data_IF_498986066047
#
_entry.id   IF_498986066047
#
_cell.length_a   1.000
_cell.length_b   1.000
_cell.length_c   1.000
_cell.angle_alpha   90.00
_cell.angle_beta   90.00
_cell.angle_gamma   90.00
#
_symmetry.space_group_name_H-M   'P 1'
#
loop_
_entity.id
_entity.type
_entity.pdbx_description
1 polymer ?
#
# COMPACT_ATOMS: atom_id res chain seq x y z
N UNK A 1 78.31 -34.53 41.13
CA UNK A 1 76.54 -34.99 41.49
C UNK A 1 75.78 -32.98 41.41
N UNK A 2 75.16 -32.79 40.29
CA UNK A 2 74.31 -31.64 40.26
C UNK A 2 73.21 -32.51 39.91
N UNK A 3 71.88 -31.95 40.53
CA UNK A 3 70.40 -32.25 40.33
C UNK A 3 69.83 -31.17 39.32
N UNK A 4 69.77 -30.91 37.98
CA UNK A 4 68.82 -30.10 37.22
C UNK A 4 67.35 -30.66 37.30
N UNK A 5 66.66 -29.90 37.63
CA UNK A 5 65.48 -29.66 37.33
C UNK A 5 65.07 -29.09 35.77
N UNK A 6 63.73 -30.35 35.20
CA UNK A 6 63.62 -29.65 34.18
C UNK A 6 62.17 -29.59 34.41
N UNK A 7 62.13 -28.38 33.86
CA UNK A 7 61.24 -27.31 33.28
C UNK A 7 60.90 -28.10 31.74
N UNK A 8 59.60 -28.74 31.76
CA UNK A 8 59.15 -29.01 30.11
C UNK A 8 57.97 -28.42 30.47
N UNK A 9 57.83 -27.25 29.71
CA UNK A 9 56.44 -26.66 29.01
C UNK A 9 56.30 -27.35 27.56
N UNK A 10 54.79 -28.19 28.08
CA UNK A 10 53.99 -28.73 26.67
C UNK A 10 53.01 -27.48 25.65
N UNK A 11 53.30 -26.99 25.12
CA UNK A 11 52.95 -26.27 24.03
C UNK A 11 51.21 -26.87 23.76
N UNK A 12 50.19 -25.62 24.24
CA UNK A 12 48.89 -26.12 23.65
C UNK A 12 48.93 -24.88 22.80
N UNK A 13 48.55 -25.61 21.55
CA UNK A 13 47.31 -24.61 20.63
C UNK A 13 46.37 -23.94 20.99
N UNK A 14 45.70 -22.60 20.88
CA UNK A 14 44.59 -22.39 21.10
C UNK A 14 44.14 -22.75 20.42
N UNK A 15 42.69 -23.24 21.36
CA UNK A 15 41.07 -23.43 21.26
C UNK A 15 40.59 -22.22 20.90
N UNK A 16 39.86 -21.82 19.28
CA UNK A 16 39.30 -21.56 19.24
C UNK A 16 37.87 -20.96 19.43
N UNK A 17 37.88 -19.98 20.68
CA UNK A 17 36.24 -19.30 21.42
C UNK A 17 35.60 -18.94 19.67
N UNK A 18 34.53 -19.55 20.06
CA UNK A 18 33.62 -18.78 19.26
C UNK A 18 32.76 -17.48 20.56
N UNK A 19 33.15 -16.27 20.19
CA UNK A 19 32.73 -15.04 20.62
C UNK A 19 31.43 -14.94 20.70
N UNK A 20 30.42 -15.27 22.01
CA UNK A 20 29.40 -14.77 23.22
C UNK A 20 29.58 -13.31 22.68
N UNK A 21 28.46 -12.70 21.73
CA UNK A 21 28.08 -11.28 22.49
C UNK A 21 26.63 -11.71 22.92
N UNK A 22 27.33 -10.42 24.00
CA UNK A 22 26.03 -11.14 25.42
C UNK A 22 24.72 -9.99 25.10
N UNK A 23 23.02 -10.63 25.63
CA UNK A 23 22.06 -10.40 25.93
C UNK A 23 22.08 -9.02 26.51
N UNK A 24 20.96 -8.23 26.24
CA UNK A 24 20.57 -7.42 27.45
C UNK A 24 18.78 -7.28 27.03
N UNK A 25 18.24 -8.11 27.77
CA UNK A 25 16.40 -7.71 27.70
C UNK A 25 16.26 -8.78 28.85
N UNK A 26 17.10 -9.28 30.15
CA UNK A 26 16.28 -9.88 30.97
C UNK A 26 17.14 -8.62 32.51
N UNK A 27 17.51 -7.79 32.20
CA UNK A 27 17.84 -6.92 33.34
C UNK A 27 17.63 -6.01 33.65
N UNK A 28 15.93 -5.30 32.85
CA UNK A 28 14.98 -4.78 32.93
C UNK A 28 14.00 -4.56 34.33
N UNK A 29 13.41 -6.46 34.16
CA UNK A 29 12.40 -7.04 34.98
C UNK A 29 12.73 -7.85 36.30
N UNK A 30 14.02 -7.58 36.43
CA UNK A 30 14.75 -8.22 38.07
C UNK A 30 15.06 -7.10 38.81
N UNK A 31 15.57 -5.09 38.53
CA UNK A 31 15.36 -4.33 39.12
C UNK A 31 14.17 -3.57 39.19
N UNK A 32 12.89 -4.41 38.57
CA UNK A 32 11.55 -3.77 39.00
C UNK A 32 11.15 -4.65 39.80
N UNK A 33 11.75 -5.97 40.65
CA UNK A 33 11.14 -6.32 41.81
C UNK A 33 11.36 -5.86 42.88
N UNK A 34 12.74 -5.42 42.93
CA UNK A 34 13.27 -5.19 44.31
C UNK A 34 13.03 -4.18 44.53
N UNK A 35 12.73 -2.95 43.75
CA UNK A 35 11.98 -1.47 44.05
C UNK A 35 10.36 -1.67 44.75
N UNK A 36 9.65 -2.87 43.97
CA UNK A 36 8.27 -3.28 44.63
C UNK A 36 8.53 -3.38 46.07
N UNK A 37 9.41 -4.08 46.44
CA UNK A 37 8.89 -4.85 47.86
C UNK A 37 9.69 -3.69 48.75
N UNK A 38 10.59 -2.63 48.93
CA UNK A 38 10.51 -1.39 49.69
C UNK A 38 9.69 -0.20 49.64
N UNK A 39 8.42 -0.60 48.60
CA UNK A 39 6.94 0.72 48.85
C UNK A 39 5.81 0.02 49.49
N UNK A 40 5.76 -1.60 50.10
CA UNK A 40 5.27 -2.28 51.10
C UNK A 40 4.95 -1.77 52.65
N UNK A 41 5.67 -0.39 52.62
CA UNK A 41 5.48 -0.32 54.02
C UNK A 41 5.09 1.31 54.23
N UNK A 42 3.88 1.42 53.49
CA UNK A 42 2.78 2.83 53.96
C UNK A 42 1.53 2.06 53.46
N UNK A 43 0.81 2.04 54.51
CA UNK A 43 -1.01 1.60 54.49
C UNK A 43 -1.09 3.28 53.66
N UNK A 44 -2.09 3.71 52.55
CA UNK A 44 -3.20 4.19 52.19
C UNK A 44 -4.27 3.42 51.36
N UNK A 45 -5.11 3.22 52.20
CA UNK A 45 -6.37 2.42 50.85
C UNK A 45 -6.80 3.06 49.75
N UNK A 46 -6.45 2.78 48.95
CA UNK A 46 -7.39 2.77 47.43
C UNK A 46 -8.18 2.14 46.94
N UNK A 47 -9.73 2.78 46.54
CA UNK A 47 -10.42 1.06 46.16
C UNK A 47 -10.40 0.66 44.86
N UNK A 48 -10.71 -1.11 44.83
CA UNK A 48 -10.10 -1.61 44.01
C UNK A 48 -11.00 -1.68 42.58
N UNK A 49 -10.02 -1.44 42.06
CA UNK A 49 -10.66 -0.98 40.28
C UNK A 49 -11.50 -1.96 40.11
N UNK A 50 -12.25 -2.13 39.64
CA UNK A 50 -13.34 -2.87 39.03
C UNK A 50 -13.29 -3.15 37.92
N UNK A 51 -13.21 -4.37 36.98
CA UNK A 51 -13.30 -4.47 35.89
C UNK A 51 -14.10 -4.16 34.70
N UNK A 52 -13.95 -2.61 34.28
CA UNK A 52 -14.97 -2.59 33.32
C UNK A 52 -14.67 -3.23 31.82
N UNK A 53 -15.80 -4.10 31.47
CA UNK A 53 -15.56 -4.55 30.29
C UNK A 53 -15.50 -3.53 28.76
N UNK A 54 -14.88 -3.86 27.97
CA UNK A 54 -15.06 -3.00 26.69
C UNK A 54 -16.51 -2.29 26.31
N UNK A 55 -17.15 -2.90 26.26
CA UNK A 55 -18.93 -2.60 26.05
C UNK A 55 -19.07 -1.52 26.83
N UNK A 56 -18.74 -2.02 28.43
CA UNK A 56 -18.93 -0.72 29.48
C UNK A 56 -18.47 0.46 29.25
N UNK A 57 -17.13 0.54 28.91
CA UNK A 57 -16.13 1.96 28.79
C UNK A 57 -16.77 2.58 27.18
N UNK A 58 -17.36 1.80 26.03
CA UNK A 58 -17.77 1.94 25.06
C UNK A 58 -19.42 2.97 25.67
N UNK A 59 -19.77 2.04 26.38
CA UNK A 59 -21.08 3.06 26.59
C UNK A 59 -21.64 4.24 27.45
N UNK A 60 -20.07 4.35 28.20
CA UNK A 60 -19.62 5.05 28.95
C UNK A 60 -19.57 6.41 28.34
N UNK A 61 -18.57 5.90 27.38
CA UNK A 61 -18.25 7.42 26.63
C UNK A 61 -19.18 7.87 25.46
N UNK A 62 -20.09 7.30 25.18
CA UNK A 62 -21.46 7.93 24.70
C UNK A 62 -22.39 8.24 25.37
N UNK A 63 -22.77 7.73 26.35
CA UNK A 63 -23.52 9.08 27.77
C UNK A 63 -22.95 10.07 27.71
N UNK A 64 -21.34 10.08 28.05
CA UNK A 64 -20.28 11.32 28.61
C UNK A 64 -20.68 12.11 27.54
N UNK A 65 -20.57 11.85 26.06
CA UNK A 65 -20.77 12.18 24.76
C UNK A 65 -22.10 13.26 24.34
N UNK A 66 -23.09 12.12 24.95
CA UNK A 66 -24.00 12.52 24.90
C UNK A 66 -24.28 13.74 25.87
N UNK A 67 -24.46 13.72 26.97
CA UNK A 67 -23.65 14.74 28.13
C UNK A 67 -23.29 16.49 28.09
N UNK A 68 -21.77 15.78 27.40
CA UNK A 68 -21.22 17.21 26.48
C UNK A 68 -22.23 18.03 25.46
N UNK A 69 -22.55 16.75 24.36
CA UNK A 69 -23.48 17.71 23.42
C UNK A 69 -24.52 18.59 24.21
N UNK A 70 -25.51 17.54 25.24
CA UNK A 70 -26.43 18.57 25.91
C UNK A 70 -26.09 19.89 26.95
N UNK A 71 -24.82 19.73 27.37
CA UNK A 71 -24.16 21.11 28.17
C UNK A 71 -24.03 22.36 26.49
N UNK A 72 -23.22 21.63 25.68
CA UNK A 72 -22.86 22.40 24.36
C UNK A 72 -24.68 23.12 23.81
N UNK A 73 -25.32 22.26 23.84
CA UNK A 73 -26.94 22.69 23.57
C UNK A 73 -27.55 23.63 24.33
N UNK A 74 -27.20 23.40 25.99
CA UNK A 74 -27.16 24.90 26.66
C UNK A 74 -26.69 25.85 26.45
N UNK A 75 -25.38 26.13 26.49
CA UNK A 75 -24.57 27.02 26.20
C UNK A 75 -24.64 27.60 24.74
N UNK A 76 -25.30 27.11 24.10
CA UNK A 76 -25.62 27.66 22.72
C UNK A 76 -27.03 28.19 22.79
N UNK A 77 -27.69 28.42 24.12
CA UNK A 77 -29.10 28.91 24.37
C UNK A 77 -29.26 29.99 25.06
N UNK A 78 -27.51 30.41 25.20
CA UNK A 78 -27.42 32.09 26.00
C UNK A 78 -27.14 32.77 25.57
N UNK A 79 -27.66 33.47 24.69
CA UNK A 79 -27.32 35.02 24.46
C UNK A 79 -28.42 35.68 24.33
N UNK A 80 -28.87 36.05 25.47
CA UNK A 80 -30.15 37.24 25.21
C UNK A 80 -30.44 37.47 26.89
N UNK A 81 -30.66 38.94 27.06
CA UNK A 81 -30.38 39.20 28.30
C UNK A 81 -31.67 38.97 29.44
N UNK A 82 -31.63 38.94 30.55
CA UNK A 82 -32.13 38.43 31.85
C UNK A 82 -33.14 39.56 32.44
N UNK A 83 -34.25 39.86 33.34
CA UNK A 83 -34.10 38.81 34.47
C UNK A 83 -35.17 37.56 34.67
N UNK A 84 -35.31 36.98 35.24
CA UNK A 84 -36.11 36.17 36.88
C UNK A 84 -37.66 36.16 36.65
N UNK A 85 -38.20 34.81 36.60
CA UNK A 85 -38.74 33.98 37.54
C UNK A 85 -39.10 32.49 37.44
N UNK A 86 -39.29 31.71 38.36
CA UNK A 86 -39.42 30.81 39.24
C UNK A 86 -40.22 29.93 38.06
N UNK A 87 -39.93 28.12 38.55
CA UNK A 87 -40.88 26.66 38.96
C UNK A 87 -41.74 26.27 38.14
N UNK A 88 -41.63 24.78 37.93
CA UNK A 88 -42.59 24.03 38.03
C UNK A 88 -43.87 23.54 37.41
N UNK A 89 -43.40 22.07 36.93
CA UNK A 89 -44.42 21.33 36.81
C UNK A 89 -45.41 20.82 35.38
N UNK A 90 -44.99 19.95 35.30
CA UNK A 90 -46.51 18.66 34.31
C UNK A 90 -46.40 18.72 33.05
N UNK A 91 -46.30 17.40 32.66
CA UNK A 91 -46.73 16.14 31.81
C UNK A 91 -47.76 16.61 31.38
N UNK A 92 -48.25 15.63 30.13
CA UNK A 92 -49.14 14.96 29.12
C UNK A 92 -49.59 16.02 27.91
N UNK A 93 -49.93 15.23 26.64
CA UNK A 93 -50.63 14.73 26.12
C UNK A 93 -50.94 16.10 25.03
N UNK A 94 -50.59 16.13 23.62
CA UNK A 94 -51.24 15.21 22.54
C UNK A 94 -50.77 15.90 21.37
N UNK A 95 -51.06 14.59 20.04
CA UNK A 95 -50.03 14.42 19.01
C UNK A 95 -51.15 15.67 18.60
N UNK A 96 -50.35 16.58 17.74
CA UNK A 96 -50.76 17.27 16.31
C UNK A 96 -49.53 17.25 15.54
N UNK A 97 -49.71 16.93 14.22
CA UNK A 97 -48.75 17.51 13.03
C UNK A 97 -47.50 16.83 13.02
N UNK A 98 -47.08 15.57 12.39
CA UNK A 98 -46.17 15.28 11.29
C UNK A 98 -46.51 16.24 10.19
N UNK A 99 -45.05 16.56 9.64
CA UNK A 99 -44.70 16.61 8.57
C UNK A 99 -43.19 16.70 8.62
N UNK A 100 -42.64 15.62 7.63
CA UNK A 100 -41.37 15.72 7.19
C UNK A 100 -39.88 15.92 8.10
N UNK A 101 -39.52 15.00 8.66
CA UNK A 101 -37.65 14.69 8.86
C UNK A 101 -37.72 14.15 7.37
N UNK A 102 -36.69 14.77 6.89
CA UNK A 102 -35.44 14.04 6.35
C UNK A 102 -34.71 14.61 5.28
N UNK A 103 -34.19 15.32 5.19
CA UNK A 103 -32.60 15.41 4.37
C UNK A 103 -32.08 16.50 4.55
N UNK A 104 -30.75 16.89 5.16
CA UNK A 104 -29.75 17.64 5.77
C UNK A 104 -28.48 16.54 6.24
N UNK A 105 -27.92 16.06 5.09
CA UNK A 105 -26.86 15.44 5.41
C UNK A 105 -25.69 16.07 4.88
N UNK A 106 -24.83 16.82 6.04
CA UNK A 106 -23.98 17.44 5.96
C UNK A 106 -22.79 16.74 5.08
N UNK A 107 -23.07 17.46 3.73
CA UNK A 107 -21.62 17.16 3.06
C UNK A 107 -20.26 18.12 3.42
N UNK A 108 -19.52 17.23 3.62
CA UNK A 108 -17.92 17.30 3.92
C UNK A 108 -16.88 18.76 3.03
N UNK A 109 -17.40 19.96 3.73
CA UNK A 109 -16.87 20.79 3.10
C UNK A 109 -15.82 21.18 2.98
N UNK A 110 -15.37 21.49 0.99
CA UNK A 110 -13.88 21.33 1.00
C UNK A 110 -13.43 22.39 1.70
N UNK A 111 -12.33 22.52 2.23
CA UNK A 111 -11.19 23.03 3.00
C UNK A 111 -10.88 24.11 2.45
N UNK A 112 -10.23 25.61 2.88
CA UNK A 112 -10.10 26.79 2.13
C UNK A 112 -8.75 26.60 1.41
N UNK A 113 -8.20 26.05 1.82
CA UNK A 113 -7.01 26.18 1.37
C UNK A 113 -6.87 24.96 0.08
N UNK A 114 -7.46 24.60 -0.16
CA UNK A 114 -7.56 23.61 -1.58
C UNK A 114 -8.07 24.55 -2.71
N UNK A 115 -9.92 25.25 -2.27
CA UNK A 115 -10.30 26.11 -3.07
C UNK A 115 -9.47 27.01 -3.33
N UNK A 116 -8.26 27.49 -2.34
CA UNK A 116 -7.03 28.55 -3.23
C UNK A 116 -6.13 27.86 -4.06
N UNK A 117 -5.97 26.81 -3.66
CA UNK A 117 -4.92 26.03 -4.54
C UNK A 117 -5.42 25.99 -6.06
N UNK A 118 -6.73 25.36 -6.13
CA UNK A 118 -8.00 25.18 -7.00
C UNK A 118 -7.83 26.59 -7.89
N UNK A 119 -7.92 27.56 -6.89
CA UNK A 119 -7.90 29.13 -7.47
C UNK A 119 -7.14 29.36 -8.56
N UNK A 120 -5.95 29.29 -8.15
CA UNK A 120 -4.57 29.48 -8.30
C UNK A 120 -4.25 29.18 -9.34
N UNK A 121 -4.26 27.73 -9.68
CA UNK A 121 -4.63 26.69 -10.80
C UNK A 121 -5.27 27.35 -11.82
N UNK A 122 -6.82 27.84 -11.22
CA UNK A 122 -7.84 28.49 -12.33
C UNK A 122 -7.33 29.74 -12.77
N UNK A 123 -6.84 30.39 -12.11
CA UNK A 123 -6.64 32.36 -12.16
C UNK A 123 -5.08 31.92 -13.33
N UNK A 124 -4.07 31.15 -12.70
CA UNK A 124 -2.73 31.27 -13.80
C UNK A 124 -3.24 30.42 -15.14
N UNK A 125 -4.79 29.93 -14.94
CA UNK A 125 -4.82 29.35 -16.88
C UNK A 125 -5.53 30.72 -17.26
N UNK A 126 -6.28 31.40 -16.57
CA UNK A 126 -6.82 32.62 -17.30
C UNK A 126 -5.89 33.91 -17.53
N UNK A 127 -4.48 34.31 -17.27
CA UNK A 127 -3.75 34.97 -17.29
C UNK A 127 -2.67 34.93 -18.05
N UNK A 128 -2.77 33.35 -18.98
CA UNK A 128 -1.60 32.85 -19.55
C UNK A 128 -1.58 33.69 -21.16
N UNK A 129 -1.86 35.28 -20.71
CA UNK A 129 -1.31 36.02 -22.42
C UNK A 129 -0.57 37.25 -21.34
N UNK A 130 0.53 37.57 -22.13
CA UNK A 130 1.62 38.93 -21.76
C UNK A 130 2.22 38.54 -20.45
N UNK A 131 3.40 37.70 -20.88
CA UNK A 131 4.64 38.01 -20.41
C UNK A 131 6.33 38.03 -21.92
N UNK A 132 6.53 39.50 -21.91
CA UNK A 132 7.69 39.11 -22.82
C UNK A 132 9.14 38.26 -22.39
N UNK A 133 9.38 37.35 -23.39
CA UNK A 133 11.01 36.99 -22.96
C UNK A 133 12.17 37.26 -23.78
N UNK A 134 13.06 37.87 -23.58
CA UNK A 134 14.65 37.50 -24.18
C UNK A 134 14.93 36.02 -25.16
N UNK A 135 15.46 36.35 -26.16
CA UNK A 135 15.66 35.51 -26.75
C UNK A 135 17.07 34.70 -26.27
N UNK A 136 16.85 33.23 -26.14
CA UNK A 136 18.53 32.54 -26.72
C UNK A 136 17.91 31.83 -27.17
N UNK A 137 18.58 30.99 -28.27
CA UNK A 137 18.11 30.05 -29.34
C UNK A 137 18.07 28.49 -28.73
N UNK A 138 16.83 28.04 -29.58
CA UNK A 138 16.88 26.54 -29.94
C UNK A 138 16.65 26.15 -30.80
N UNK A 139 16.72 24.32 -31.45
CA UNK A 139 16.78 23.89 -32.57
C UNK A 139 15.21 23.81 -33.13
N UNK A 140 15.55 24.70 -34.22
CA UNK A 140 14.87 24.42 -35.57
C UNK A 140 13.42 23.21 -35.59
N UNK A 141 12.09 23.37 -35.03
CA UNK A 141 11.11 22.40 -35.29
C UNK A 141 10.47 23.31 -36.37
N UNK A 142 9.46 22.55 -37.27
CA UNK A 142 9.21 22.83 -38.26
C UNK A 142 8.09 23.42 -38.16
N UNK A 143 8.13 25.20 -39.23
CA UNK A 143 7.96 26.25 -39.14
C UNK A 143 6.45 26.09 -40.01
N UNK A 144 5.50 26.05 -38.87
CA UNK A 144 3.94 26.10 -39.22
C UNK A 144 3.69 27.51 -40.64
N UNK A 145 3.57 26.80 -42.03
CA UNK A 145 3.77 27.81 -43.12
C UNK A 145 2.31 28.76 -42.55
N UNK A 146 2.06 30.18 -42.96
CA UNK A 146 1.39 30.96 -42.66
C UNK A 146 0.01 30.38 -43.73
N UNK A 147 -1.05 29.56 -42.81
CA UNK A 147 -2.25 29.88 -43.27
C UNK A 147 -2.78 31.21 -43.93
N UNK A 148 -3.16 31.23 -45.04
CA UNK A 148 -3.81 32.37 -46.03
C UNK A 148 -5.11 32.01 -44.85
N UNK A 149 -5.74 33.81 -44.69
CA UNK A 149 -7.26 33.69 -44.55
C UNK A 149 -7.92 33.15 -45.60
N UNK A 150 -8.05 32.20 -45.94
CA UNK A 150 -9.39 31.79 -46.40
C UNK A 150 -10.39 31.89 -45.77
N UNK A 151 -11.87 32.60 -46.22
CA UNK A 151 -12.86 32.92 -45.72
C UNK A 151 -13.78 31.45 -45.92
N UNK A 152 -13.63 30.21 -45.49
CA UNK A 152 -14.65 29.04 -45.30
C UNK A 152 -15.13 29.76 -44.28
N UNK A 153 -16.73 29.67 -44.79
CA UNK A 153 -17.60 29.65 -43.77
C UNK A 153 -18.47 28.03 -43.73
N UNK A 154 -17.50 27.23 -43.36
CA UNK A 154 -17.78 25.90 -43.45
C UNK A 154 -17.41 25.20 -41.85
N UNK A 155 -18.50 24.90 -41.29
CA UNK A 155 -18.68 23.75 -40.46
C UNK A 155 -18.11 24.03 -38.65
N UNK A 156 -18.70 25.33 -37.98
CA UNK A 156 -18.72 24.95 -36.61
C UNK A 156 -20.41 24.75 -35.80
N UNK A 157 -19.59 22.86 -35.61
CA UNK A 157 -20.97 21.85 -35.14
C UNK A 157 -21.11 22.74 -33.72
N UNK A 158 -20.32 23.49 -32.98
CA UNK A 158 -20.26 23.41 -31.59
C UNK A 158 -21.97 23.61 -31.17
N UNK A 159 -22.55 22.95 -30.46
CA UNK A 159 -23.52 23.53 -29.67
C UNK A 159 -23.67 23.28 -28.20
N UNK A 160 -24.51 24.24 -27.91
CA UNK A 160 -24.69 24.51 -26.63
C UNK A 160 -26.38 24.30 -25.80
N UNK A 161 -26.73 23.68 -24.59
CA UNK A 161 -27.77 23.78 -24.05
C UNK A 161 -27.86 24.07 -22.75
N UNK A 162 -29.04 24.51 -21.48
CA UNK A 162 -28.75 24.58 -20.37
C UNK A 162 -28.29 26.41 -20.23
N UNK A 163 -28.61 27.18 -19.17
CA UNK A 163 -28.50 28.32 -18.66
C UNK A 163 -26.87 28.86 -18.76
N UNK A 164 -26.58 29.85 -19.31
CA UNK A 164 -25.06 30.16 -19.06
C UNK A 164 -23.58 29.51 -19.86
N UNK A 165 -24.39 28.72 -20.61
CA UNK A 165 -23.02 27.31 -20.88
C UNK A 165 -22.56 28.11 -23.12
N UNK A 166 -21.08 27.65 -22.91
CA UNK A 166 -20.56 28.33 -23.94
C UNK A 166 -20.22 27.30 -24.45
N UNK A 167 -20.14 26.70 -26.04
CA UNK A 167 -19.45 25.86 -26.94
C UNK A 167 -18.55 26.92 -28.25
N UNK A 168 -17.24 26.91 -27.42
CA UNK A 168 -16.59 27.84 -28.27
C UNK A 168 -15.37 26.80 -29.59
N UNK A 169 -15.26 26.03 -29.01
CA UNK A 169 -14.68 25.19 -29.65
C UNK A 169 -15.12 24.66 -31.30
N UNK A 170 -14.28 23.90 -32.42
CA UNK A 170 -14.72 23.34 -33.25
C UNK A 170 -15.61 22.02 -32.77
N UNK A 171 -16.91 21.76 -33.29
CA UNK A 171 -17.57 20.79 -32.77
C UNK A 171 -17.85 20.44 -31.04
N UNK A 172 -17.54 21.49 -30.76
CA UNK A 172 -17.40 21.38 -29.09
C UNK A 172 -19.09 21.22 -28.44
N UNK A 173 -19.37 20.14 -27.51
CA UNK A 173 -20.86 20.33 -26.53
C UNK A 173 -20.65 21.16 -25.65
N UNK A 174 -21.25 21.68 -25.39
CA UNK A 174 -21.83 22.25 -23.53
C UNK A 174 -23.33 22.25 -23.14
N UNK A 175 -23.67 21.66 -22.20
CA UNK A 175 -24.77 21.45 -21.36
C UNK A 175 -24.80 21.41 -20.38
N UNK A 176 -26.04 21.94 -19.35
CA UNK A 176 -26.17 22.42 -18.03
C UNK A 176 -26.13 23.91 -17.39
N UNK A 177 -25.34 24.07 -16.43
CA UNK A 177 -25.27 25.47 -15.65
C UNK A 177 -24.15 25.62 -16.17
N UNK A 178 -23.60 26.97 -16.47
CA UNK A 178 -21.89 27.59 -16.43
C UNK A 178 -21.12 26.78 -17.05
N UNK A 179 -21.81 25.69 -17.86
CA UNK A 179 -20.95 24.59 -18.59
C UNK A 179 -19.41 25.35 -20.04
N UNK A 180 -18.67 25.08 -19.96
CA UNK A 180 -17.55 25.83 -21.02
C UNK A 180 -16.64 24.97 -21.64
N UNK A 181 -17.19 24.10 -23.28
CA UNK A 181 -16.29 23.58 -23.91
C UNK A 181 -15.49 24.65 -25.16
N UNK A 182 -14.51 24.83 -24.42
CA UNK A 182 -13.61 25.84 -25.47
C UNK A 182 -13.05 25.26 -26.19
N UNK A 183 -12.17 23.73 -26.00
CA UNK A 183 -11.34 23.15 -26.74
C UNK A 183 -12.30 22.23 -28.16
N UNK A 184 -11.40 22.73 -29.33
CA UNK A 184 -12.12 21.45 -30.19
C UNK A 184 -12.54 19.83 -29.79
N UNK A 185 -13.60 19.43 -30.39
CA UNK A 185 -14.48 18.47 -30.11
C UNK A 185 -13.97 17.94 -28.53
N UNK A 186 -14.12 19.50 -27.91
CA UNK A 186 -14.31 18.98 -26.25
C UNK A 186 -15.96 18.96 -25.69
N UNK A 187 -16.14 18.35 -25.08
CA UNK A 187 -17.86 18.33 -24.05
C UNK A 187 -17.41 18.45 -22.95
N UNK A 188 -18.44 19.47 -21.93
CA UNK A 188 -18.37 19.78 -21.32
C UNK A 188 -20.12 19.82 -20.89
N UNK A 189 -20.68 19.14 -19.45
CA UNK A 189 -21.99 18.68 -18.59
C UNK A 189 -21.84 19.06 -17.55
N UNK A 190 -23.07 18.87 -16.82
CA UNK A 190 -23.27 19.43 -15.76
C UNK A 190 -22.99 20.77 -14.77
N UNK A 191 -22.73 21.70 -14.56
CA UNK A 191 -22.36 22.91 -13.18
C UNK A 191 -21.07 22.88 -13.13
N UNK A 192 -21.02 24.21 -14.09
CA UNK A 192 -19.70 25.18 -13.87
C UNK A 192 -18.26 23.99 -14.30
N UNK A 193 -18.51 23.18 -15.35
CA UNK A 193 -17.58 22.48 -15.77
C UNK A 193 -17.11 23.19 -16.93
N UNK A 194 -15.43 22.73 -17.01
CA UNK A 194 -14.84 23.24 -18.26
C UNK A 194 -14.12 22.19 -19.18
N UNK A 195 -14.38 22.12 -19.96
CA UNK A 195 -13.55 20.98 -21.31
C UNK A 195 -12.96 21.83 -21.97
N UNK A 196 -11.40 22.18 -21.75
CA UNK A 196 -10.59 23.16 -22.70
C UNK A 196 -9.44 22.91 -23.40
N UNK A 197 -9.38 21.58 -23.23
CA UNK A 197 -7.96 20.74 -23.95
C UNK A 197 -9.09 20.49 -25.29
N UNK A 198 -8.11 19.88 -26.63
CA UNK A 198 -8.71 19.28 -27.77
C UNK A 198 -8.74 17.84 -27.29
N UNK A 199 -10.57 17.55 -27.90
CA UNK A 199 -10.90 16.56 -27.55
C UNK A 199 -11.01 16.19 -25.79
N UNK A 200 -11.01 16.96 -25.38
CA UNK A 200 -11.65 17.10 -23.50
C UNK A 200 -12.71 16.74 -23.29
N UNK A 201 -12.89 15.84 -22.24
CA UNK A 201 -14.36 16.07 -21.47
C UNK A 201 -14.23 15.70 -19.78
N UNK A 202 -15.29 17.09 -20.10
CA UNK A 202 -15.62 17.28 -17.95
C UNK A 202 -17.05 17.25 -17.82
N UNK A 203 -17.26 16.43 -17.13
CA UNK A 203 -18.87 16.51 -16.54
C UNK A 203 -18.65 16.41 -14.66
N UNK A 204 -20.04 16.78 -14.25
CA UNK A 204 -20.34 16.83 -13.31
C UNK A 204 -20.38 18.14 -12.41
N UNK A 205 -19.65 18.82 -11.68
CA UNK A 205 -19.66 19.81 -10.88
C UNK A 205 -18.43 20.62 -10.38
N UNK A 206 -18.63 21.59 -10.94
CA UNK A 206 -16.88 22.42 -10.56
C UNK A 206 -15.61 21.37 -11.77
N UNK A 207 -15.89 20.81 -12.25
CA UNK A 207 -15.01 19.73 -12.96
C UNK A 207 -13.75 20.88 -14.13
N UNK A 208 -12.86 20.22 -14.00
CA UNK A 208 -11.66 20.55 -15.29
C UNK A 208 -11.04 20.14 -15.97
N UNK A 209 -11.36 19.89 -17.58
CA UNK A 209 -10.44 18.93 -18.12
C UNK A 209 -10.08 19.76 -19.09
N UNK A 210 -8.65 20.08 -18.92
CA UNK A 210 -7.51 21.19 -19.73
C UNK A 210 -6.67 20.93 -20.30
N UNK A 211 -5.96 19.14 -20.41
CA UNK A 211 -5.11 18.52 -21.34
C UNK A 211 -5.86 18.15 -22.40
N UNK A 212 -5.28 17.96 -23.75
CA UNK A 212 -5.25 16.93 -25.25
C UNK A 212 -6.03 15.94 -24.17
N UNK A 213 -7.17 15.35 -24.54
CA UNK A 213 -7.54 14.23 -24.64
C UNK A 213 -8.25 13.69 -23.04
N UNK A 214 -8.08 14.61 -22.10
CA UNK A 214 -8.34 14.53 -21.27
C UNK A 214 -9.80 14.36 -20.33
N UNK A 215 -9.64 13.42 -19.14
CA UNK A 215 -11.56 13.42 -18.50
C UNK A 215 -11.17 13.97 -17.27
N UNK A 216 -12.70 15.18 -16.96
CA UNK A 216 -12.33 15.26 -15.64
C UNK A 216 -14.01 14.70 -14.92
N UNK A 217 -14.31 14.09 -14.13
CA UNK A 217 -15.55 13.79 -13.23
C UNK A 217 -15.93 14.04 -12.04
N UNK A 218 -16.42 14.17 -11.63
CA UNK A 218 -17.26 14.11 -10.16
C UNK A 218 -17.34 15.70 -9.45
N UNK A 219 -16.59 16.10 -8.71
CA UNK A 219 -17.19 17.64 -7.96
C UNK A 219 -15.56 17.81 -7.46
N UNK A 220 -15.63 19.31 -8.44
CA UNK A 220 -13.59 20.04 -8.12
C UNK A 220 -12.89 18.89 -8.47
N UNK A 221 -13.07 17.36 -9.46
CA UNK A 221 -12.01 17.07 -10.19
C UNK A 221 -11.11 18.10 -11.19
N UNK A 222 -10.08 17.65 -11.37
CA UNK A 222 -8.98 18.56 -12.54
C UNK A 222 -7.73 18.02 -13.03
N UNK A 223 -8.10 17.49 -14.53
CA UNK A 223 -7.38 16.88 -15.43
C UNK A 223 -6.64 17.78 -16.78
N UNK A 224 -5.24 18.22 -15.69
CA UNK A 224 -4.91 18.84 -16.70
C UNK A 224 -3.78 18.45 -17.73
N UNK A 225 -3.04 17.17 -17.38
CA UNK A 225 -1.96 16.23 -18.25
C UNK A 225 -3.07 15.67 -19.68
N UNK A 226 -1.84 16.16 -20.49
CA UNK A 226 -2.40 15.27 -21.82
C UNK A 226 -2.31 13.63 -21.52
N UNK A 227 -3.99 12.93 -21.98
CA UNK A 227 -4.52 12.02 -21.78
C UNK A 227 -4.99 11.17 -20.34
N UNK A 228 -4.28 12.54 -19.45
CA UNK A 228 -4.83 12.20 -17.87
C UNK A 228 -6.59 11.76 -17.69
N UNK A 229 -6.52 11.22 -16.85
CA UNK A 229 -7.94 10.74 -16.16
C UNK A 229 -7.90 11.48 -14.67
N UNK A 230 -9.09 12.25 -13.91
CA UNK A 230 -9.10 12.81 -12.95
C UNK A 230 -10.65 12.60 -12.44
N UNK A 231 -11.08 11.58 -11.09
CA UNK A 231 -12.86 11.58 -11.12
C UNK A 231 -12.62 10.60 -9.40
N UNK A 232 -13.63 11.88 -8.99
CA UNK A 232 -14.39 11.79 -7.84
C UNK A 232 -14.34 13.27 -7.09
N UNK A 233 -13.94 13.34 -5.76
CA UNK A 233 -13.88 14.58 -5.38
C UNK A 233 -13.02 15.56 -4.80
N UNK A 234 -12.35 16.61 -5.61
CA UNK A 234 -11.13 17.36 -5.08
C UNK A 234 -9.86 16.88 -5.70
N UNK A 235 -10.01 16.10 -7.04
CA UNK A 235 -8.77 15.00 -7.31
C UNK A 235 -8.09 15.91 -8.49
N UNK A 236 -6.70 15.59 -9.03
CA UNK A 236 -5.92 16.27 -9.92
C UNK A 236 -5.03 15.13 -10.12
N UNK A 237 -5.47 15.34 -11.67
CA UNK A 237 -4.67 14.41 -12.65
C UNK A 237 -4.14 15.52 -13.96
N UNK A 238 -2.58 16.17 -13.11
CA UNK A 238 -2.21 16.84 -13.97
C UNK A 238 -0.74 16.15 -15.18
N UNK A 239 -0.03 15.08 -14.83
CA UNK A 239 0.41 14.51 -15.11
C UNK A 239 0.58 14.12 -16.70
N UNK A 240 1.38 13.80 -17.59
CA UNK A 240 0.80 13.03 -18.97
C UNK A 240 0.42 11.54 -18.55
N UNK A 241 -0.33 11.29 -19.72
CA UNK A 241 -1.42 10.02 -19.42
C UNK A 241 -1.11 9.71 -17.78
N UNK A 242 -1.58 10.47 -16.36
CA UNK A 242 -1.95 10.18 -15.32
C UNK A 242 -3.43 9.95 -14.39
N UNK A 243 -3.48 9.23 -13.84
CA UNK A 243 -4.78 8.63 -13.44
C UNK A 243 -5.09 9.25 -11.77
N UNK A 244 -5.68 10.11 -11.61
CA UNK A 244 -6.42 10.55 -9.94
C UNK A 244 -8.19 10.23 -9.87
N UNK A 245 -7.87 8.88 -8.49
CA UNK A 245 -9.24 8.90 -8.56
C UNK A 245 -9.57 8.60 -6.79
N UNK A 246 -10.89 9.06 -6.47
CA UNK A 246 -11.65 9.48 -4.66
C UNK A 246 -11.20 10.64 -4.09
N UNK A 247 -10.95 11.00 -3.08
CA UNK A 247 -11.26 11.82 -2.66
C UNK A 247 -9.90 12.53 -2.08
N UNK A 248 -9.45 14.28 -2.63
CA UNK A 248 -8.35 14.25 -2.36
C UNK A 248 -7.11 13.85 -2.49
N UNK A 249 -7.01 13.00 -3.81
CA UNK A 249 -5.82 12.63 -4.47
C UNK A 249 -4.97 13.57 -5.40
N UNK A 250 -3.58 13.51 -5.91
CA UNK A 250 -3.06 14.21 -6.56
C UNK A 250 -2.12 13.06 -7.48
N UNK A 251 -1.80 13.53 -8.88
CA UNK A 251 -0.90 12.97 -9.42
C UNK A 251 0.30 13.92 -9.34
N UNK A 252 0.39 14.72 -8.76
CA UNK A 252 1.72 15.67 -8.55
C UNK A 252 2.26 15.93 -9.63
N UNK A 253 2.00 16.14 -10.87
CA UNK A 253 2.49 16.28 -12.76
C UNK A 253 3.45 14.72 -12.75
N UNK A 254 2.88 13.74 -11.93
CA UNK A 254 4.50 12.66 -12.31
C UNK A 254 3.31 11.67 -13.27
N UNK A 255 4.26 11.88 -14.80
CA UNK A 255 3.88 11.15 -15.78
C UNK A 255 3.15 9.68 -15.68
N UNK A 256 2.25 9.00 -16.03
CA UNK A 256 1.97 7.71 -16.01
C UNK A 256 1.56 7.42 -14.74
N UNK A 257 1.15 8.06 -13.29
CA UNK A 257 0.91 7.88 -12.17
C UNK A 257 -0.10 7.62 -12.51
N UNK A 258 -0.60 6.53 -11.18
CA UNK A 258 -2.24 6.35 -10.74
C UNK A 258 -1.59 5.96 -9.26
N UNK A 259 -2.72 7.07 -8.91
CA UNK A 259 -3.44 7.28 -6.95
C UNK A 259 -5.06 6.68 -7.07
N UNK A 260 -5.52 6.31 -6.26
CA UNK A 260 -6.74 6.03 -5.70
C UNK A 260 -6.40 6.17 -3.97
N UNK A 261 -7.81 6.43 -3.38
CA UNK A 261 -8.19 6.32 -2.16
C UNK A 261 -8.73 8.07 -1.32
N UNK A 262 -7.90 8.34 -0.19
CA UNK A 262 -8.24 9.53 0.36
C UNK A 262 -7.00 10.19 0.82
N UNK A 263 -7.11 11.76 0.50
CA UNK A 263 -6.07 12.40 0.76
C UNK A 263 -4.99 11.81 1.04
N UNK A 264 -4.29 12.29 -0.63
CA UNK A 264 -2.90 11.40 -1.12
C UNK A 264 -2.11 12.01 -2.29
N UNK A 265 -0.57 12.19 -2.27
CA UNK A 265 0.08 12.56 -3.56
C UNK A 265 0.49 11.72 -3.69
N UNK A 266 0.48 11.11 -4.94
CA UNK A 266 1.96 10.78 -5.87
C UNK A 266 3.33 11.08 -6.06
N UNK A 267 3.87 10.08 -5.14
CA UNK A 267 5.64 10.44 -5.21
C UNK A 267 6.43 10.15 -6.50
N UNK A 268 5.35 9.78 -7.85
CA UNK A 268 7.17 9.24 -8.48
C UNK A 268 6.08 8.84 -10.08
N UNK A 269 6.51 8.88 -11.04
CA UNK A 269 6.11 9.11 -12.37
C UNK A 269 5.90 7.04 -12.67
N UNK A 270 4.84 6.73 -13.39
CA UNK A 270 4.82 5.12 -13.50
C UNK A 270 4.69 4.45 -12.65
N UNK A 271 4.20 4.90 -11.53
CA UNK A 271 3.98 4.47 -10.57
C UNK A 271 2.56 3.96 -9.70
N UNK A 272 2.40 3.73 -8.79
CA UNK A 272 0.48 3.22 -8.28
C UNK A 272 0.67 3.18 -7.00
N UNK A 273 -0.52 3.61 -6.25
CA UNK A 273 -0.26 4.68 -4.77
C UNK A 273 -1.55 4.42 -4.34
N UNK A 274 -1.55 3.70 -3.03
CA UNK A 274 -3.46 3.71 -2.12
C UNK A 274 -2.99 4.63 -1.08
N UNK A 275 -3.83 6.26 -1.35
CA UNK A 275 -3.88 7.34 -0.36
C UNK A 275 -4.81 6.05 0.62
N UNK A 276 -4.57 6.93 1.85
CA UNK A 276 -4.72 7.17 3.23
C UNK A 276 -4.77 7.84 4.38
N UNK A 277 -4.31 9.47 3.67
CA UNK A 277 -4.83 10.36 4.30
C UNK A 277 -6.08 10.43 5.39
N UNK A 278 -5.91 11.23 6.51
CA UNK A 278 -7.36 11.61 7.02
C UNK A 278 -8.00 12.82 6.97
N UNK A 279 -7.62 13.70 6.36
CA UNK A 279 -7.86 15.26 6.07
C UNK A 279 -6.39 15.83 5.40
N UNK A 280 -7.24 17.45 5.22
CA UNK A 280 -6.50 17.81 4.36
C UNK A 280 -4.90 18.69 4.43
N UNK A 281 -4.91 18.04 6.19
CA UNK A 281 -3.45 18.53 6.65
C UNK A 281 -2.41 17.36 6.89
N UNK A 282 -2.95 15.86 6.57
CA UNK A 282 -2.79 14.98 7.37
C UNK A 282 -2.62 14.23 5.68
N UNK A 283 -1.64 13.96 5.07
CA UNK A 283 -2.06 13.10 3.31
C UNK A 283 -1.02 12.02 3.38
N UNK A 284 -1.36 11.03 3.24
CA UNK A 284 -0.48 9.70 3.57
C UNK A 284 -1.00 8.78 2.46
N UNK A 285 0.07 7.64 2.47
CA UNK A 285 0.44 6.90 0.80
C UNK A 285 -0.07 5.53 1.87
N UNK A 286 -1.06 4.62 1.79
CA UNK A 286 -1.00 3.64 2.70
C UNK A 286 -0.56 1.66 2.08
N UNK A 287 -0.44 2.08 0.54
CA UNK A 287 0.43 0.91 -0.28
C UNK A 287 1.15 1.84 -1.32
N UNK A 288 2.16 1.48 -2.04
CA UNK A 288 2.80 1.76 -2.97
C UNK A 288 3.16 0.56 -4.19
N UNK A 289 3.21 0.67 -5.32
CA UNK A 289 4.51 0.46 -6.38
C UNK A 289 5.31 1.56 -6.63
N UNK A 290 6.50 1.24 -6.54
CA UNK A 290 7.35 2.07 -7.29
C UNK A 290 8.10 1.56 -8.82
N UNK A 291 8.19 2.30 -9.32
CA UNK A 291 8.94 2.07 -11.03
C UNK A 291 10.41 1.99 -11.26
N UNK A 292 10.63 2.67 -10.68
CA UNK A 292 11.91 2.98 -11.01
C UNK A 292 12.92 1.99 -10.07
N UNK A 293 12.29 0.57 -9.41
CA UNK A 293 12.81 0.25 -8.58
C UNK A 293 11.76 -1.46 -8.69
N UNK A 294 10.86 -1.45 -8.62
CA UNK A 294 9.49 -2.45 -8.82
C UNK A 294 9.26 -2.93 -7.20
N UNK A 295 9.39 -2.14 -5.87
CA UNK A 295 9.61 -2.18 -5.12
C UNK A 295 7.90 -2.32 -4.71
N UNK A 296 7.17 -2.99 -3.76
CA UNK A 296 6.21 -2.89 -3.36
C UNK A 296 5.82 -2.93 -1.70
N UNK A 297 4.98 -1.55 -1.50
CA UNK A 297 5.00 -1.21 0.43
C UNK A 297 3.57 -1.09 0.77
N UNK A 298 3.86 -1.87 2.10
CA UNK A 298 2.00 -1.09 2.25
C UNK A 298 2.54 -0.82 3.83
N UNK A 299 1.64 0.11 4.50
CA UNK A 299 1.54 0.84 5.14
C UNK A 299 0.56 0.18 5.95
N UNK A 300 1.09 -0.71 7.28
CA UNK A 300 0.20 -1.84 8.16
C UNK A 300 1.13 -2.84 8.82
N UNK A 301 0.54 -2.91 10.22
CA UNK A 301 1.47 -3.91 10.39
C UNK A 301 1.39 -5.19 10.18
N UNK A 302 0.44 -5.91 9.76
CA UNK A 302 0.51 -6.94 8.50
C UNK A 302 -0.61 -7.31 7.53
N UNK A 303 0.84 -8.02 6.91
CA UNK A 303 0.25 -8.93 5.63
C UNK A 303 -0.87 -9.88 5.57
N UNK A 304 -2.10 -9.72 5.38
CA UNK A 304 -3.03 -11.05 6.03
C UNK A 304 -3.33 -12.17 4.99
N UNK A 305 -2.00 -12.56 4.76
CA UNK A 305 -2.50 -14.20 3.76
C UNK A 305 -3.13 -15.48 4.32
N UNK A 306 -3.83 -16.31 3.83
CA UNK A 306 -4.40 -17.36 4.20
C UNK A 306 -3.14 -18.81 3.79
N UNK A 307 -2.09 -18.41 3.55
CA UNK A 307 -0.99 -19.52 3.83
C UNK A 307 -0.44 -20.19 5.26
N UNK A 308 0.23 -21.00 4.97
CA UNK A 308 0.77 -21.51 6.72
C UNK A 308 2.09 -21.47 6.82
N UNK A 309 3.14 -20.83 5.93
CA UNK A 309 3.93 -21.12 6.04
C UNK A 309 5.57 -20.27 4.99
N UNK A 310 6.39 -19.46 5.46
CA UNK A 310 6.98 -19.06 4.84
C UNK A 310 8.27 -19.61 3.71
N UNK A 311 7.85 -19.83 2.18
CA UNK A 311 8.79 -20.73 1.90
C UNK A 311 9.65 -19.87 0.50
N UNK A 312 10.33 -20.64 0.03
CA UNK A 312 11.34 -20.43 -1.13
C UNK A 312 11.53 -21.00 -2.15
N UNK A 313 11.06 -20.58 -3.05
CA UNK A 313 11.28 -22.04 -4.29
C UNK A 313 13.06 -22.22 -4.55
N UNK A 314 13.35 -23.25 -4.54
CA UNK A 314 14.19 -24.43 -4.87
C UNK A 314 14.03 -25.03 -6.02
N UNK A 315 15.38 -25.90 -6.33
CA UNK A 315 15.69 -26.91 -7.25
C UNK A 315 15.76 -28.18 -7.20
N UNK A 316 15.23 -29.34 -8.11
CA UNK A 316 15.72 -30.68 -7.70
C UNK A 316 16.98 -30.31 -8.31
N UNK A 317 17.86 -31.60 -7.76
CA UNK A 317 18.89 -32.08 -8.31
C UNK A 317 19.06 -32.96 -9.52
N UNK A 318 17.85 -33.50 -9.28
CA UNK A 318 17.65 -35.11 -10.77
C UNK A 318 16.69 -34.55 -11.53
N UNK A 319 16.37 -33.08 -11.68
CA UNK A 319 15.01 -32.50 -12.14
C UNK A 319 14.03 -33.37 -11.74
N UNK A 320 13.67 -34.27 -11.01
CA UNK A 320 12.39 -35.44 -10.45
C UNK A 320 11.59 -33.89 -9.86
N UNK A 321 10.14 -34.28 -9.91
CA UNK A 321 9.28 -33.67 -8.84
C UNK A 321 9.62 -34.44 -7.31
N UNK A 322 9.55 -33.82 -6.53
CA UNK A 322 9.52 -33.87 -5.17
C UNK A 322 7.89 -33.36 -4.82
N UNK A 323 6.67 -34.34 -4.58
CA UNK A 323 5.87 -34.25 -3.84
C UNK A 323 5.98 -33.41 -2.81
N UNK A 324 4.84 -32.62 -2.38
CA UNK A 324 4.12 -32.14 -1.65
C UNK A 324 4.40 -32.82 0.14
N UNK A 325 4.81 -32.33 1.69
CA UNK A 325 4.96 -33.10 3.00
C UNK A 325 6.18 -34.18 2.67
N UNK A 326 7.10 -33.73 2.01
CA UNK A 326 9.27 -34.49 1.97
C UNK A 326 9.52 -33.13 2.95
N UNK A 327 10.28 -34.50 3.88
CA UNK A 327 11.58 -33.06 4.15
C UNK A 327 12.61 -32.83 3.45
N UNK A 328 13.26 -32.01 3.04
CA UNK A 328 14.24 -31.16 2.13
C UNK A 328 15.52 -30.94 2.75
N UNK A 329 16.51 -31.38 2.00
CA UNK A 329 18.35 -30.95 2.35
C UNK A 329 18.52 -30.68 0.88
N UNK A 330 20.04 -30.18 1.15
CA UNK A 330 20.72 -29.98 -0.24
C UNK A 330 21.37 -31.03 -0.07
N UNK A 331 21.36 -31.28 -1.28
CA UNK A 331 22.29 -32.50 -2.09
C UNK A 331 23.54 -32.13 -2.96
N UNK A 332 23.90 -30.88 -2.94
CA UNK A 332 24.60 -29.60 -3.63
C UNK A 332 24.85 -28.03 -3.26
N UNK A 333 25.13 -27.28 -3.77
CA UNK A 333 25.48 -25.87 -3.37
C UNK A 333 23.94 -25.61 -3.59
N UNK A 334 23.32 -25.89 -4.66
CA UNK A 334 22.26 -25.01 -4.95
C UNK A 334 21.27 -26.02 -5.28
N UNK A 335 21.10 -27.24 -5.38
CA UNK A 335 19.85 -28.20 -5.18
C UNK A 335 19.38 -28.82 -4.57
N UNK A 336 18.49 -28.96 -4.12
CA UNK A 336 17.23 -29.90 -3.25
C UNK A 336 16.98 -31.27 -3.56
N UNK A 337 17.32 -32.19 -2.45
CA UNK A 337 16.75 -33.52 -2.25
C UNK A 337 15.60 -33.50 -1.11
N UNK A 338 15.45 -35.06 -1.21
CA UNK A 338 14.84 -35.96 0.30
C UNK A 338 15.34 -36.09 1.18
N UNK A 339 15.57 -35.58 2.51
CA UNK A 339 16.21 -35.87 3.39
C UNK A 339 16.20 -36.94 3.43
N UNK A 340 17.26 -37.59 4.06
CA UNK A 340 17.44 -38.94 4.76
C UNK A 340 17.66 -38.71 6.75
N UNK A 341 17.68 -39.80 7.22
CA UNK A 341 18.07 -40.31 8.14
C UNK A 341 19.27 -40.02 8.46
N UNK A 342 20.37 -39.54 7.89
CA UNK A 342 21.97 -39.15 7.85
C UNK A 342 22.08 -37.66 8.13
N UNK A 343 21.23 -36.84 7.54
CA UNK A 343 21.02 -35.45 7.57
C UNK A 343 21.21 -35.26 8.60
N UNK A 344 21.61 -34.14 9.28
CA UNK A 344 22.01 -33.54 9.86
C UNK A 344 21.50 -32.41 9.75
N UNK A 345 21.67 -31.51 8.81
CA UNK A 345 20.87 -30.63 8.46
C UNK A 345 19.14 -30.50 7.55
N UNK A 346 18.54 -29.85 7.92
CA UNK A 346 17.12 -29.85 7.20
C UNK A 346 17.31 -28.74 6.80
N UNK A 347 16.16 -28.09 5.44
CA UNK A 347 16.03 -27.28 5.00
C UNK A 347 14.97 -27.06 5.24
N UNK A 348 13.92 -27.66 5.42
CA UNK A 348 12.66 -27.45 5.18
C UNK A 348 11.57 -28.26 4.30
N UNK A 349 10.55 -28.04 4.49
CA UNK A 349 9.78 -29.22 4.25
C UNK A 349 8.71 -28.51 2.58
N UNK A 350 9.01 -29.68 1.70
CA UNK A 350 8.13 -28.90 0.28
C UNK A 350 7.01 -29.01 0.50
N UNK A 351 6.30 -27.93 0.45
CA UNK A 351 5.33 -26.80 0.81
C UNK A 351 4.10 -26.89 0.15
N UNK A 352 3.02 -26.99 0.04
CA UNK A 352 1.87 -26.82 -0.29
C UNK A 352 1.23 -25.24 -0.49
N UNK A 353 1.17 -24.53 0.81
CA UNK A 353 0.12 -23.54 0.75
C UNK A 353 1.16 -22.43 1.98
N UNK A 354 2.01 -22.04 0.86
CA UNK A 354 3.03 -21.00 1.52
C UNK A 354 2.33 -19.45 1.43
N UNK A 355 2.40 -18.75 2.73
CA UNK A 355 2.07 -17.82 3.01
C UNK A 355 2.71 -16.46 1.77
N UNK A 356 4.11 -16.59 2.16
CA UNK A 356 4.80 -16.10 1.09
C UNK A 356 6.00 -16.45 0.20
N UNK A 357 6.02 -16.74 -0.54
CA UNK A 357 6.97 -17.77 -1.65
C UNK A 357 8.30 -16.60 -1.95
N UNK A 358 9.47 -16.56 -1.71
CA UNK A 358 10.92 -16.17 -2.12
C UNK A 358 11.01 -16.86 -3.43
N UNK A 359 12.20 -16.19 -3.92
CA UNK A 359 12.55 -16.95 -5.53
C UNK A 359 11.64 -17.13 -6.25
N UNK A 360 10.60 -16.83 -6.22
CA UNK A 360 9.21 -17.56 -7.27
C UNK A 360 10.00 -17.15 -8.95
N UNK A 361 10.74 -16.44 -9.34
CA UNK A 361 10.60 -16.11 -10.58
C UNK A 361 9.20 -15.83 -11.23
N UNK A 362 8.54 -15.23 -10.73
CA UNK A 362 6.86 -15.15 -10.98
C UNK A 362 6.54 -14.26 -12.31
N UNK A 363 7.66 -13.35 -12.93
CA UNK A 363 7.13 -12.62 -13.68
C UNK A 363 7.89 -12.53 -14.71
N UNK A 364 9.15 -12.84 -14.80
CA UNK A 364 10.52 -12.79 -15.82
C UNK A 364 11.60 -13.41 -15.27
N UNK A 365 12.49 -13.70 -16.28
CA UNK A 365 13.69 -14.46 -15.63
C UNK A 365 14.81 -13.93 -14.47
N UNK A 366 15.10 -14.77 -13.94
CA UNK A 366 15.71 -14.60 -12.71
C UNK A 366 16.89 -12.98 -13.13
N UNK A 367 17.82 -13.59 -13.99
CA UNK A 367 18.79 -12.98 -14.48
C UNK A 367 18.32 -11.92 -15.80
N UNK A 368 16.89 -11.46 -15.76
CA UNK A 368 16.08 -10.56 -16.54
C UNK A 368 17.68 -9.18 -16.74
N UNK A 369 17.47 -9.09 -15.13
CA UNK A 369 18.00 -7.47 -14.80
C UNK A 369 19.76 -7.93 -14.45
N UNK A 370 20.48 -7.21 -14.47
CA UNK A 370 21.69 -6.60 -14.36
C UNK A 370 22.07 -6.35 -12.15
N UNK A 371 22.38 -7.04 -11.83
CA UNK A 371 22.93 -6.88 -10.49
C UNK A 371 24.01 -6.81 -10.17
N UNK A 372 24.61 -6.57 -9.32
CA UNK A 372 25.82 -6.17 -8.12
C UNK A 372 26.36 -7.67 -7.46
N UNK A 373 27.76 -7.83 -7.30
CA UNK A 373 27.78 -9.15 -6.50
C UNK A 373 26.98 -9.80 -5.06
N UNK A 374 26.26 -8.81 -4.44
CA UNK A 374 25.37 -9.07 -3.67
C UNK A 374 23.90 -9.23 -3.90
N UNK A 375 23.47 -9.40 -5.56
CA UNK A 375 22.30 -9.64 -6.19
C UNK A 375 21.19 -8.42 -6.13
N UNK A 376 21.45 -6.91 -5.89
CA UNK A 376 21.17 -5.93 -6.07
C UNK A 376 20.85 -4.90 -7.48
N UNK A 377 19.95 -4.91 -7.70
CA UNK A 377 19.67 -4.83 -9.43
C UNK A 377 20.27 -3.59 -9.62
N UNK A 378 20.93 -3.24 -10.63
CA UNK A 378 21.73 -2.16 -11.27
C UNK A 378 20.55 -1.18 -12.20
N UNK A 379 20.60 -0.09 -11.76
CA UNK A 379 19.78 1.25 -12.40
C UNK A 379 20.29 2.48 -13.16
N UNK A 380 19.82 2.61 -14.33
CA UNK A 380 20.59 3.51 -14.95
C UNK A 380 19.55 4.98 -14.96
N UNK A 381 19.89 6.27 -14.99
CA UNK A 381 19.15 7.35 -15.28
C UNK A 381 18.97 7.71 -17.05
N UNK A 382 17.99 7.80 -17.34
CA UNK A 382 17.65 8.20 -19.04
C UNK A 382 17.75 9.78 -19.00
N UNK A 383 18.16 10.87 -20.56
CA UNK A 383 18.09 11.76 -20.50
C UNK A 383 16.82 12.67 -19.84
N UNK A 384 15.74 11.84 -19.35
CA UNK A 384 14.31 12.35 -19.04
C UNK A 384 14.54 12.26 -17.31
N UNK A 385 15.28 11.72 -16.65
CA UNK A 385 15.81 11.58 -15.54
C UNK A 385 14.65 10.76 -14.93
N UNK A 386 14.70 9.80 -16.03
CA UNK A 386 13.86 8.32 -15.65
C UNK A 386 14.76 7.29 -14.71
N UNK A 387 14.13 7.08 -13.91
CA UNK A 387 15.35 5.55 -13.37
C UNK A 387 14.98 4.58 -13.90
N UNK A 388 15.56 3.36 -14.77
CA UNK A 388 15.34 2.35 -15.33
C UNK A 388 16.46 1.46 -14.95
N UNK A 389 15.36 0.13 -14.75
CA UNK A 389 16.76 -1.33 -14.78
C UNK A 389 17.66 -1.41 -16.05
N UNK A 390 18.84 -1.68 -15.39
CA UNK A 390 19.73 -2.49 -16.48
C UNK A 390 19.82 -3.93 -16.99
N UNK A 391 19.21 -3.94 -18.15
CA UNK A 391 18.92 -5.48 -18.57
C UNK A 391 19.68 -6.18 -19.09
N UNK A 392 20.22 -7.38 -18.55
CA UNK A 392 21.42 -8.22 -18.66
C UNK A 392 21.44 -8.49 -20.09
N UNK A 393 22.73 -8.28 -20.69
CA UNK A 393 22.94 -9.00 -22.21
C UNK A 393 22.87 -10.44 -22.42
N UNK A 394 23.03 -11.22 -21.41
CA UNK A 394 22.26 -12.48 -21.42
C UNK A 394 20.92 -13.02 -21.61
N UNK A 395 19.96 -11.80 -21.57
CA UNK A 395 18.57 -12.12 -21.50
C UNK A 395 18.08 -11.95 -23.22
N UNK A 396 17.56 -13.01 -23.73
CA UNK A 396 16.93 -12.46 -25.28
C UNK A 396 15.28 -12.62 -25.02
N UNK A 397 15.05 -11.24 -25.24
CA UNK A 397 13.51 -11.20 -25.17
C UNK A 397 12.85 -11.78 -26.85
N UNK A 398 13.18 -12.49 -27.29
CA UNK A 398 12.64 -13.45 -27.80
C UNK A 398 12.49 -15.38 -27.26
N UNK A 399 12.87 -15.45 -26.41
CA UNK A 399 13.03 -16.48 -25.43
C UNK A 399 11.70 -15.94 -24.92
N UNK A 400 10.82 -17.18 -24.86
CA UNK A 400 9.44 -17.26 -24.13
C UNK A 400 9.96 -17.62 -22.86
N UNK A 401 9.81 -17.00 -21.27
CA UNK A 401 9.79 -17.39 -20.33
C UNK A 401 9.16 -17.93 -19.53
N UNK A 402 9.30 -19.23 -18.73
CA UNK A 402 8.19 -20.30 -18.02
C UNK A 402 8.49 -20.12 -17.03
N UNK A 403 8.08 -19.39 -15.56
CA UNK A 403 7.62 -19.27 -14.55
C UNK A 403 8.72 -20.41 -13.66
N UNK A 404 8.83 -20.56 -12.71
CA UNK A 404 9.53 -21.75 -12.04
C UNK A 404 8.40 -21.94 -11.59
N UNK A 405 7.06 -21.95 -10.72
CA UNK A 405 5.85 -22.55 -10.64
C UNK A 405 5.34 -23.51 -11.79
N UNK A 406 5.57 -23.09 -12.79
CA UNK A 406 5.39 -23.78 -14.27
C UNK A 406 6.07 -24.87 -14.87
N UNK A 407 7.22 -24.92 -13.85
CA UNK A 407 8.78 -25.97 -14.17
C UNK A 407 8.66 -27.08 -13.18
N UNK A 408 8.64 -28.72 -13.45
CA UNK A 408 8.96 -29.64 -12.32
C UNK A 408 9.50 -29.47 -11.62
N UNK A 409 10.84 -28.91 -11.95
CA UNK A 409 12.17 -29.21 -11.44
C UNK A 409 12.31 -28.28 -10.27
N UNK A 410 10.84 -27.92 -10.39
CA UNK A 410 10.70 -26.38 -9.27
C UNK A 410 10.06 -26.40 -8.27
N UNK A 411 10.54 -26.11 -6.76
CA UNK A 411 9.07 -26.35 -5.69
C UNK A 411 9.11 -25.40 -4.34
N UNK A 412 8.40 -24.98 -3.72
CA UNK A 412 8.20 -24.10 -2.34
C UNK A 412 8.68 -25.03 -1.43
N UNK A 413 10.11 -24.85 -0.85
CA UNK A 413 10.09 -25.18 0.44
C UNK A 413 9.89 -24.36 1.36
N UNK A 414 8.92 -24.89 2.28
CA UNK A 414 8.64 -23.86 3.61
C UNK A 414 9.88 -24.27 4.66
N UNK A 415 10.31 -22.77 4.96
CA UNK A 415 11.36 -22.37 5.99
C UNK A 415 10.96 -22.33 7.18
N UNK A 416 9.43 -21.94 7.51
CA UNK A 416 8.94 -21.78 8.85
C UNK A 416 7.14 -21.74 8.80
N UNK A 417 7.01 -22.54 9.92
CA UNK A 417 5.53 -22.30 10.03
C UNK A 417 5.20 -23.66 10.23
N UNK A 418 3.45 -23.60 9.77
CA UNK A 418 2.82 -25.10 10.36
C UNK A 418 2.09 -25.57 8.82
N UNK A 419 3.38 -26.98 9.11
CA UNK A 419 3.23 -27.97 7.51
C UNK A 419 2.62 -28.89 7.97
N UNK A 420 2.22 -29.71 6.91
CA UNK A 420 1.35 -30.61 6.60
C UNK A 420 2.54 -31.57 6.16
N UNK A 421 2.79 -32.95 6.97
CA UNK A 421 3.98 -33.67 6.52
C UNK A 421 3.48 -34.68 6.42
N UNK A 422 4.16 -35.74 5.56
CA UNK A 422 3.84 -37.56 5.92
C UNK A 422 4.95 -37.98 6.77
N UNK A 423 3.85 -38.99 7.07
CA UNK A 423 4.68 -39.68 8.24
C UNK A 423 4.39 -41.55 8.06
N UNK A 424 5.26 -41.87 8.67
CA UNK A 424 5.38 -43.82 8.39
C UNK A 424 3.95 -44.71 9.48
N UNK A 425 3.59 -43.54 10.36
CA UNK A 425 2.54 -43.47 11.19
C UNK A 425 2.71 -44.00 12.90
N UNK A 426 4.39 -43.72 13.16
CA UNK A 426 4.82 -43.84 14.20
C UNK A 426 4.80 -42.66 15.34
N UNK A 427 4.46 -41.29 14.30
CA UNK A 427 4.38 -40.25 14.99
C UNK A 427 3.74 -39.92 16.17
N UNK A 428 3.55 -39.60 17.32
CA UNK A 428 3.02 -39.24 18.59
C UNK A 428 2.59 -37.50 18.36
N UNK A 429 1.42 -37.23 18.66
CA UNK A 429 0.83 -35.85 19.04
C UNK A 429 1.30 -34.99 19.89
N UNK A 430 2.02 -33.93 19.77
CA UNK A 430 2.67 -33.29 21.45
C UNK A 430 4.05 -34.00 21.56
N UNK A 431 4.75 -35.11 20.61
CA UNK A 431 6.08 -35.72 20.41
C UNK A 431 7.09 -35.28 19.36
N UNK A 432 8.07 -35.62 19.34
CA UNK A 432 9.16 -35.14 18.33
C UNK A 432 9.10 -35.94 17.19
N UNK A 433 9.53 -35.88 15.88
CA UNK A 433 10.06 -36.49 14.31
C UNK A 433 10.99 -36.02 13.85
N UNK A 434 11.15 -36.60 13.07
CA UNK A 434 12.87 -36.42 12.48
C UNK A 434 12.67 -37.62 10.61
N UNK A 435 12.90 -36.74 9.90
CA UNK A 435 12.99 -37.75 8.55
C UNK A 435 13.35 -38.75 8.81
N UNK A 436 12.87 -40.54 8.35
CA UNK A 436 13.27 -41.51 7.83
C UNK A 436 14.28 -41.20 6.28
N UNK A 437 14.42 -42.67 6.28
CA UNK A 437 15.48 -42.83 4.92
C UNK A 437 14.55 -42.23 3.38
N UNK A 438 13.14 -42.47 3.76
CA UNK A 438 12.36 -42.19 2.34
C UNK A 438 12.25 -40.60 2.55
N UNK A 439 12.80 -39.35 3.72
CA UNK A 439 12.15 -38.06 3.61
C UNK A 439 10.90 -37.63 4.18
N UNK A 440 10.28 -39.07 4.95
CA UNK A 440 8.72 -38.92 5.87
C UNK A 440 9.32 -38.79 7.38
N UNK A 441 8.29 -38.11 7.64
CA UNK A 441 8.58 -37.95 9.50
C UNK A 441 8.50 -39.59 9.92
N UNK A 442 9.52 -39.91 11.23
CA UNK A 442 9.40 -40.69 12.25
C UNK A 442 9.40 -40.58 13.50
N UNK A 443 8.94 -41.28 14.16
CA UNK A 443 9.43 -40.80 15.40
C UNK A 443 10.41 -40.41 16.57
N UNK A 444 10.94 -39.38 17.08
CA UNK A 444 12.16 -39.26 17.16
C UNK A 444 11.77 -38.62 18.56
N UNK A 445 13.49 -39.18 19.32
CA UNK A 445 13.66 -38.07 21.20
C UNK A 445 13.36 -36.93 21.07
N UNK A 446 13.46 -36.00 19.23
CA UNK A 446 14.13 -35.17 19.40
C UNK A 446 13.99 -34.86 18.10
N UNK A 447 13.93 -33.28 17.76
CA UNK A 447 13.34 -32.95 16.41
C UNK A 447 12.22 -31.71 16.26
N UNK A 448 11.67 -31.89 15.22
CA UNK A 448 10.58 -31.35 15.10
C UNK A 448 9.03 -31.69 15.70
N UNK A 449 8.29 -30.23 16.33
CA UNK A 449 7.36 -30.75 16.90
C UNK A 449 6.10 -31.30 16.48
N UNK A 450 5.71 -32.05 16.42
CA UNK A 450 4.39 -32.64 16.04
C UNK A 450 3.05 -32.06 16.87
N UNK A 451 2.11 -31.41 16.23
CA UNK A 451 1.27 -30.22 17.19
C UNK A 451 -0.20 -31.61 16.96
N UNK A 452 -0.41 -31.88 16.11
CA UNK A 452 -1.24 -33.39 15.88
C UNK A 452 -1.12 -33.73 14.48
N UNK A 453 -1.98 -35.53 14.51
CA UNK A 453 -1.92 -36.19 13.64
C UNK A 453 -3.44 -35.56 13.04
N UNK A 454 -3.52 -35.62 11.70
CA UNK A 454 -4.37 -35.49 10.49
C UNK A 454 -5.20 -36.30 9.67
N UNK A 455 -4.36 -37.62 9.54
CA UNK A 455 -4.72 -38.62 9.03
C UNK A 455 -3.46 -39.92 9.31
N UNK A 456 -3.93 -40.81 8.41
CA UNK A 456 -3.19 -42.24 8.94
C UNK A 456 -1.49 -42.09 8.61
N UNK A 457 -1.00 -41.51 8.01
CA UNK A 457 0.13 -40.88 7.45
C UNK A 457 0.23 -39.72 7.13
N UNK A 458 -0.14 -39.36 7.86
CA UNK A 458 0.26 -37.46 8.00
C UNK A 458 -0.22 -36.48 9.30
N UNK A 459 0.84 -35.73 9.61
CA UNK A 459 1.23 -34.97 10.65
C UNK A 459 1.39 -34.04 10.13
N UNK A 460 0.54 -32.64 11.32
CA UNK A 460 0.66 -31.19 11.36
C UNK A 460 2.06 -31.03 12.49
N UNK A 461 3.37 -30.40 11.95
CA UNK A 461 4.18 -29.88 12.46
C UNK A 461 4.33 -28.56 12.67
N UNK A 462 5.66 -28.33 13.34
CA UNK A 462 5.47 -26.65 13.47
C UNK A 462 7.00 -26.40 13.34
N UNK A 463 7.45 -26.21 11.83
CA UNK A 463 9.00 -26.26 11.66
C UNK A 463 9.73 -24.83 11.63
N UNK A 464 10.83 -24.74 12.16
CA UNK A 464 11.27 -23.56 12.92
C UNK A 464 12.68 -23.54 12.72
#
# INVERSE_FOLDING_TARGET
MKKKSSKQKRKFHPLYHPMYGINNWCSIRAAAIEEIEEQESSKKSKPRETYVSLENAVMRRIIDSRKIKAKQKKKLASNNDEPVLNSEKIQENIEENIPAAIKEKVQPEIPATIINQVKKIKEALISGNDVQIERSAPIQAPVPTPIKKENNKGARHAYKEGLHSKADGIASHAEGLLTHATGPFSHAEGTKTKATGHSSHSEGSETTAGGSYSHAEGKHAIALGEAAHAEGTATIANGFSSHAEGNHTSTANFAGSHIMGKFGTAEEAYSWFIANGTNDTDYNIGAKWLAHNGEMYIDGASYNAGGTDFAQMFEAADHSPIDIGYFITFSSEEKIRKATSNDSFILGISSATPALIGNSGALSWAKRYKTDSFGKRQYTRTDTQEIQPLLNTEWDPACKYISRRNRTEWLPVGLIGQMLVRDDGTCETHGYCRPNDDGIATKAESGFFVIKRTGENQILILFR
#
